data_IF_339790545720
#
_entry.id   IF_339790545720
#
_cell.length_a   1.000
_cell.length_b   1.000
_cell.length_c   1.000
_cell.angle_alpha   90.00
_cell.angle_beta   90.00
_cell.angle_gamma   90.00
#
_symmetry.space_group_name_H-M   'P 1'
#
loop_
_entity.id
_entity.type
_entity.pdbx_description
1 polymer ?
#
# COMPACT_ATOMS: atom_id res chain seq x y z
N UNK A 1 3.12 -10.88 -31.24
CA UNK A 1 4.45 -9.53 -31.75
C UNK A 1 3.22 -8.73 -32.44
N UNK A 2 2.58 -7.80 -32.29
CA UNK A 2 1.93 -7.02 -33.21
C UNK A 2 0.96 -6.38 -32.59
N UNK A 3 0.36 -5.74 -31.29
CA UNK A 3 -0.61 -4.93 -30.81
C UNK A 3 -0.07 -4.12 -29.70
N UNK A 4 1.42 -4.24 -29.77
CA UNK A 4 1.88 -2.83 -28.94
C UNK A 4 2.41 -1.75 -29.74
N UNK A 5 1.81 -1.23 -31.10
CA UNK A 5 2.19 -0.25 -31.82
C UNK A 5 0.98 0.74 -31.99
N UNK A 6 -0.05 0.46 -31.72
CA UNK A 6 -1.37 1.27 -31.91
C UNK A 6 -1.91 2.14 -30.96
N UNK A 7 -0.88 2.35 -30.08
CA UNK A 7 -0.90 3.49 -29.02
C UNK A 7 -0.77 4.55 -29.32
N UNK A 8 -0.49 5.23 -30.62
CA UNK A 8 0.15 6.73 -31.20
C UNK A 8 -1.31 7.11 -31.10
N UNK A 9 -1.82 8.20 -30.86
CA UNK A 9 -2.60 9.30 -31.51
C UNK A 9 -4.15 9.06 -30.83
N UNK A 10 -4.57 9.25 -29.68
CA UNK A 10 -5.80 10.00 -28.92
C UNK A 10 -5.74 11.04 -27.32
N UNK A 11 -5.70 12.29 -27.31
CA UNK A 11 -5.56 12.78 -26.52
C UNK A 11 -6.53 13.04 -25.33
N UNK A 12 -7.34 12.05 -25.03
CA UNK A 12 -8.34 11.89 -23.95
C UNK A 12 -8.09 10.30 -23.46
N UNK A 13 -7.75 9.57 -24.20
CA UNK A 13 -7.29 8.19 -23.85
C UNK A 13 -5.67 7.59 -22.44
N UNK A 14 -5.07 9.02 -22.97
CA UNK A 14 -4.19 8.80 -21.64
C UNK A 14 -4.42 9.33 -19.98
N UNK A 15 -5.26 10.10 -20.33
CA UNK A 15 -5.46 10.29 -18.84
C UNK A 15 -6.38 9.08 -18.23
N UNK A 16 -7.28 8.55 -18.93
CA UNK A 16 -7.52 7.34 -17.93
C UNK A 16 -6.61 6.38 -17.52
N UNK A 17 -6.23 5.76 -18.46
CA UNK A 17 -4.76 5.05 -18.06
C UNK A 17 -4.11 5.18 -16.97
N UNK A 18 -3.52 6.76 -16.81
CA UNK A 18 -2.88 7.68 -15.53
C UNK A 18 -3.46 7.22 -14.77
N UNK A 19 -5.06 7.56 -14.48
CA UNK A 19 -5.30 7.63 -13.03
C UNK A 19 -5.77 6.17 -12.76
N UNK A 20 -6.46 5.04 -13.45
CA UNK A 20 -6.22 3.56 -13.61
C UNK A 20 -4.90 2.95 -12.74
N UNK A 21 -4.20 3.30 -13.61
CA UNK A 21 -2.68 3.32 -12.92
C UNK A 21 -2.26 3.92 -11.76
N UNK A 22 -2.62 4.93 -10.75
CA UNK A 22 -2.55 5.56 -9.84
C UNK A 22 -3.48 4.78 -8.37
N UNK A 23 -4.24 4.67 -9.34
CA UNK A 23 -5.35 3.78 -8.14
C UNK A 23 -5.04 2.72 -7.74
N UNK A 24 -4.59 1.09 -8.72
CA UNK A 24 -3.95 0.27 -8.74
C UNK A 24 -2.51 0.37 -7.81
N UNK A 25 -1.74 1.60 -7.95
CA UNK A 25 -0.92 1.66 -6.96
C UNK A 25 -0.92 1.63 -5.68
N UNK A 26 -1.76 3.01 -5.79
CA UNK A 26 -1.98 3.95 -4.43
C UNK A 26 -2.76 2.92 -3.49
N UNK A 27 -3.55 2.23 -4.13
CA UNK A 27 -5.13 1.53 -3.27
C UNK A 27 -4.50 0.46 -2.68
N UNK A 28 -3.60 -0.47 -2.72
CA UNK A 28 -2.93 -1.81 -2.53
C UNK A 28 -2.66 -1.26 -0.82
N UNK A 29 -1.21 0.00 -1.27
CA UNK A 29 -0.72 0.57 -0.06
C UNK A 29 -1.73 0.98 1.29
N UNK A 30 -2.05 1.81 0.93
CA UNK A 30 -3.65 1.82 2.13
C UNK A 30 -3.89 1.55 2.65
N UNK A 31 -4.25 -0.24 1.58
CA UNK A 31 -4.90 -1.45 2.15
C UNK A 31 -4.11 -1.78 2.60
N UNK A 32 -2.60 -2.24 2.75
CA UNK A 32 -1.77 -2.68 3.28
C UNK A 32 -1.76 -2.13 4.98
N UNK A 33 -1.63 -1.15 5.23
CA UNK A 33 -2.11 -0.37 6.59
C UNK A 33 -3.03 -0.98 7.05
N UNK A 34 -4.20 -0.82 6.48
CA UNK A 34 -5.47 -1.60 7.10
C UNK A 34 -5.62 -1.98 7.44
N UNK A 35 -4.37 -3.57 6.75
CA UNK A 35 -4.63 -4.95 7.54
C UNK A 35 -3.55 -5.11 8.39
N UNK A 36 -2.67 -4.02 8.70
CA UNK A 36 -1.91 -4.53 9.97
C UNK A 36 -2.39 -3.60 10.77
N UNK A 37 -3.35 -2.65 11.01
CA UNK A 37 -4.40 -2.07 12.15
C UNK A 37 -4.51 -3.14 12.77
N UNK A 38 -5.96 -4.06 11.39
CA UNK A 38 -6.76 -5.15 12.07
C UNK A 38 -5.47 -6.17 12.86
N UNK A 39 -4.65 -6.47 12.24
CA UNK A 39 -4.29 -7.32 13.00
C UNK A 39 -3.70 -7.27 14.62
N UNK A 40 -3.43 -6.13 14.33
CA UNK A 40 -2.63 -5.08 16.04
C UNK A 40 -3.83 -5.05 16.96
N UNK A 41 -5.16 -4.91 16.15
CA UNK A 41 -6.27 -4.87 17.25
C UNK A 41 -6.71 -5.79 17.31
N UNK A 42 -6.68 -6.86 16.76
CA UNK A 42 -7.19 -8.34 17.14
C UNK A 42 -5.94 -9.03 17.84
N UNK A 43 -4.72 -8.72 17.94
CA UNK A 43 -3.63 -9.26 19.08
C UNK A 43 -3.80 -8.58 20.19
N UNK A 44 -3.99 -6.87 20.56
CA UNK A 44 -4.12 -6.58 21.68
C UNK A 44 -5.55 -6.72 22.28
N UNK A 45 -6.80 -6.94 21.76
CA UNK A 45 -7.94 -7.21 22.33
C UNK A 45 -8.58 -8.10 21.23
N UNK A 46 -8.38 -9.79 21.53
CA UNK A 46 -9.04 -11.23 20.89
C UNK A 46 -10.38 -11.12 21.03
N UNK A 47 -10.84 -10.49 22.26
CA UNK A 47 -12.67 -10.41 22.48
C UNK A 47 -13.59 -9.41 21.93
N UNK A 48 -13.00 -8.35 21.50
CA UNK A 48 -13.71 -7.17 21.28
C UNK A 48 -14.43 -7.72 19.78
N UNK A 49 -15.99 -7.78 19.26
CA UNK A 49 -16.51 -7.99 18.08
C UNK A 49 -16.50 -6.31 17.25
N UNK A 50 -15.39 -5.88 17.81
CA UNK A 50 -15.53 -4.66 16.81
C UNK A 50 -15.42 -4.73 15.56
N UNK A 51 -14.28 -5.94 14.80
CA UNK A 51 -14.00 -6.05 13.97
C UNK A 51 -14.98 -7.61 13.45
N UNK A 52 -16.00 -7.20 12.66
CA UNK A 52 -16.52 -8.37 12.46
C UNK A 52 -16.27 -8.17 10.67
N UNK A 53 -16.67 -9.02 9.49
CA UNK A 53 -16.29 -9.14 8.37
C UNK A 53 -17.03 -8.14 7.57
N UNK A 54 -18.41 -7.84 8.04
CA UNK A 54 -19.71 -7.01 7.51
C UNK A 54 -18.87 -5.33 7.51
N UNK A 55 -18.16 -4.75 9.12
CA UNK A 55 -17.41 -3.40 9.02
C UNK A 55 -16.47 -3.87 8.50
N UNK A 56 -15.64 -4.24 8.44
CA UNK A 56 -14.64 -4.72 7.20
C UNK A 56 -14.37 -4.47 5.82
N UNK A 57 -15.54 -4.78 5.56
CA UNK A 57 -15.97 -4.61 3.95
C UNK A 57 -16.08 -3.51 3.92
N UNK A 58 -17.12 -2.76 4.82
CA UNK A 58 -16.84 -1.00 4.88
C UNK A 58 -15.86 -0.41 5.17
N UNK A 59 -15.03 -0.70 5.79
CA UNK A 59 -13.50 -0.02 5.78
C UNK A 59 -12.79 -0.05 4.51
N UNK A 60 -12.67 -0.75 3.89
CA UNK A 60 -12.07 -1.31 3.00
C UNK A 60 -12.84 -0.31 1.52
N UNK A 61 -14.33 -0.45 1.63
CA UNK A 61 -15.04 0.25 0.50
C UNK A 61 -15.00 1.42 1.02
N UNK A 62 -15.02 1.75 1.63
CA UNK A 62 -14.72 3.72 2.38
C UNK A 62 -12.98 3.55 1.77
N UNK A 63 -12.18 3.07 1.55
CA UNK A 63 -10.66 3.71 1.60
C UNK A 63 -10.81 3.55 0.55
N UNK A 64 -11.57 2.69 -0.65
CA UNK A 64 -11.69 2.46 -2.26
C UNK A 64 -11.73 3.82 -2.65
N UNK A 65 -13.70 4.41 -1.48
CA UNK A 65 -13.76 5.79 -2.27
C UNK A 65 -13.38 6.92 -2.19
N UNK A 66 -12.49 6.46 -0.85
CA UNK A 66 -11.85 7.97 -0.32
C UNK A 66 -10.26 8.12 -1.40
N UNK A 67 -10.25 7.02 -2.00
CA UNK A 67 -8.96 6.88 -2.57
C UNK A 67 -9.26 7.63 -4.42
N UNK A 68 -10.54 7.31 -4.76
CA UNK A 68 -10.69 7.66 -5.84
C UNK A 68 -11.36 9.17 -6.16
N UNK A 69 -12.06 9.44 -4.38
CA UNK A 69 -12.68 10.94 -4.68
C UNK A 69 -10.64 11.69 -4.65
N UNK A 70 -9.80 11.48 -3.91
CA UNK A 70 -8.42 11.98 -3.63
C UNK A 70 -7.61 12.07 -5.02
N UNK A 71 -7.90 11.07 -5.88
CA UNK A 71 -7.37 11.07 -7.27
C UNK A 71 -7.74 11.63 -8.25
N UNK A 72 -9.51 12.05 -8.10
CA UNK A 72 -10.20 12.84 -8.85
C UNK A 72 -10.18 14.21 -9.00
N UNK A 73 -10.07 14.70 -7.36
CA UNK A 73 -9.60 15.76 -7.53
C UNK A 73 -8.43 16.66 -8.16
N UNK A 74 -7.33 16.30 -8.73
CA UNK A 74 -6.48 16.96 -9.46
C UNK A 74 -6.67 17.23 -10.67
N UNK A 75 -7.63 15.57 -11.15
CA UNK A 75 -8.06 15.46 -12.68
C UNK A 75 -8.85 16.26 -13.04
N UNK A 76 -10.06 17.14 -12.07
CA UNK A 76 -10.78 17.87 -12.47
C UNK A 76 -10.40 19.91 -12.39
N UNK A 77 -9.35 19.41 -11.61
CA UNK A 77 -8.68 20.82 -11.71
C UNK A 77 -7.75 21.73 -12.69
N UNK A 78 -7.39 22.21 -12.91
CA UNK A 78 -7.00 23.35 -13.60
C UNK A 78 -5.43 22.68 -13.66
N UNK A 79 -5.08 21.56 -12.99
CA UNK A 79 -3.56 21.26 -13.07
C UNK A 79 -4.59 19.01 -13.28
N UNK A 80 -4.62 18.53 -14.82
CA UNK A 80 -4.59 17.62 -15.09
C UNK A 80 -3.37 16.79 -14.86
N UNK A 81 -2.75 15.55 -14.28
CA UNK A 81 -1.85 14.71 -14.14
C UNK A 81 -2.03 13.51 -15.24
N UNK A 82 -0.84 13.32 -16.41
CA UNK A 82 -0.48 12.88 -17.60
C UNK A 82 0.65 11.74 -17.69
N UNK A 83 0.48 10.87 -18.05
CA UNK A 83 1.55 9.51 -17.88
C UNK A 83 2.42 10.10 -18.96
N UNK A 84 3.91 10.38 -18.62
CA UNK A 84 4.66 10.13 -19.59
C UNK A 84 5.14 8.87 -20.40
N UNK A 85 4.31 8.01 -21.50
CA UNK A 85 4.82 6.93 -21.71
C UNK A 85 6.09 6.22 -22.13
N UNK A 86 7.11 7.19 -22.52
CA UNK A 86 8.66 7.15 -23.17
C UNK A 86 9.57 6.59 -20.91
N UNK A 87 8.63 7.71 -19.93
CA UNK A 87 9.89 7.07 -19.26
C UNK A 87 8.90 6.40 -17.61
N UNK A 88 7.67 6.11 -18.27
CA UNK A 88 6.57 5.61 -17.23
C UNK A 88 6.93 6.58 -15.72
N UNK A 89 6.69 7.83 -16.47
CA UNK A 89 6.98 8.73 -14.87
C UNK A 89 5.58 9.10 -15.18
N UNK A 90 4.80 9.31 -13.61
CA UNK A 90 3.65 10.47 -13.86
C UNK A 90 4.12 12.05 -13.73
N UNK A 91 4.07 12.78 -14.54
CA UNK A 91 4.01 14.26 -14.57
C UNK A 91 2.71 14.89 -14.40
N UNK A 92 2.73 16.26 -13.32
CA UNK A 92 1.80 17.13 -14.11
C UNK A 92 1.87 17.76 -14.86
N UNK A 93 0.54 18.29 -15.58
CA UNK A 93 0.89 19.12 -16.91
C UNK A 93 1.31 20.60 -16.26
N UNK A 94 1.29 20.97 -14.97
CA UNK A 94 1.50 22.11 -14.35
C UNK A 94 2.58 22.31 -13.95
N UNK A 95 4.02 21.66 -14.06
CA UNK A 95 5.37 22.08 -13.80
C UNK A 95 5.51 23.68 -13.92
N UNK A 96 5.55 24.86 -12.57
CA UNK A 96 6.25 23.78 -11.88
C UNK A 96 5.50 23.90 -10.24
N UNK A 97 3.69 24.09 -10.61
CA UNK A 97 2.64 24.47 -9.44
C UNK A 97 2.12 23.11 -9.05
N UNK A 98 2.69 21.70 -8.44
CA UNK A 98 1.96 20.63 -8.69
C UNK A 98 0.84 21.18 -7.13
N UNK A 99 -0.16 20.07 -7.74
CA UNK A 99 -1.63 20.52 -6.48
C UNK A 99 -1.32 20.19 -5.24
N UNK A 100 -1.41 21.02 -4.29
CA UNK A 100 -1.02 20.61 -2.43
C UNK A 100 -1.30 18.77 -2.08
N UNK A 101 -2.52 18.80 -2.72
CA UNK A 101 -3.17 17.17 -2.76
C UNK A 101 -2.02 16.50 -2.83
N UNK A 102 -1.82 16.26 -3.97
CA UNK A 102 -1.29 15.33 -4.59
C UNK A 102 0.72 15.18 -4.14
N UNK A 103 0.76 16.18 -3.44
CA UNK A 103 2.24 16.32 -2.68
C UNK A 103 2.15 15.73 -1.57
N UNK A 104 0.97 15.98 -0.68
CA UNK A 104 0.76 15.23 0.61
C UNK A 104 0.64 14.06 0.22
N UNK A 105 -0.29 13.12 -0.50
CA UNK A 105 -0.50 12.39 -0.31
C UNK A 105 0.67 11.39 -0.97
N UNK A 106 1.65 12.04 -1.99
CA UNK A 106 2.96 11.04 -2.35
C UNK A 106 3.66 10.69 -1.13
N UNK A 107 3.94 12.12 -0.68
CA UNK A 107 4.67 11.67 0.67
C UNK A 107 4.17 10.91 1.20
N UNK A 108 3.05 10.79 2.11
CA UNK A 108 2.05 10.30 2.93
C UNK A 108 2.46 8.78 2.10
N UNK A 109 2.04 8.24 1.28
CA UNK A 109 2.23 6.71 0.14
C UNK A 109 3.28 6.25 -0.10
N UNK A 110 4.09 6.89 0.31
CA UNK A 110 5.98 6.83 0.11
C UNK A 110 6.29 5.95 1.24
N UNK A 111 5.94 7.01 2.13
CA UNK A 111 6.30 6.69 3.91
C UNK A 111 5.46 5.34 4.44
N UNK A 112 4.51 4.95 3.92
CA UNK A 112 3.67 3.84 4.13
C UNK A 112 4.35 2.20 4.39
N UNK A 113 5.19 2.22 3.25
CA UNK A 113 6.01 0.85 3.29
C UNK A 113 6.70 0.67 4.70
N UNK A 114 7.28 1.92 5.30
CA UNK A 114 8.11 1.75 6.08
C UNK A 114 7.67 1.62 7.15
N UNK A 115 6.13 2.74 7.48
CA UNK A 115 5.57 2.71 8.66
C UNK A 115 5.28 0.79 9.24
N UNK A 116 4.67 0.44 7.87
CA UNK A 116 3.84 -1.02 7.86
C UNK A 116 5.10 -1.68 8.64
N UNK A 117 6.42 -2.07 7.94
CA UNK A 117 7.43 -3.04 8.36
C UNK A 117 7.74 -2.41 9.85
N UNK A 118 7.55 -1.79 10.31
CA UNK A 118 8.23 -1.64 11.61
C UNK A 118 7.31 -1.73 12.80
N UNK A 119 5.62 -1.63 12.33
CA UNK A 119 4.82 -2.39 12.93
C UNK A 119 4.29 -3.96 12.76
N UNK A 120 5.24 -4.21 11.74
CA UNK A 120 5.04 -5.97 11.66
C UNK A 120 6.17 -6.40 12.49
N UNK A 121 7.10 -5.57 12.61
CA UNK A 121 8.37 -6.43 13.60
C UNK A 121 7.80 -6.04 14.79
N UNK A 122 7.85 -5.29 15.40
CA UNK A 122 7.01 -5.18 16.50
C UNK A 122 6.00 -5.96 17.23
N UNK A 123 4.66 -6.28 16.00
CA UNK A 123 3.67 -7.39 16.15
C UNK A 123 4.92 -9.18 16.48
N UNK A 124 5.67 -9.15 15.22
CA UNK A 124 6.68 -10.07 15.87
C UNK A 124 7.20 -10.72 17.09
N UNK A 125 7.99 -9.64 17.55
CA UNK A 125 8.52 -9.42 18.66
C UNK A 125 7.62 -9.47 19.91
N UNK A 126 6.52 -8.86 19.93
CA UNK A 126 5.45 -9.13 20.75
C UNK A 126 4.93 -10.61 20.80
N UNK A 127 4.65 -11.18 19.82
CA UNK A 127 3.91 -12.32 20.48
C UNK A 127 4.94 -13.46 20.43
N UNK A 128 6.34 -13.53 19.66
CA UNK A 128 7.68 -14.02 20.58
C UNK A 128 7.51 -14.40 21.67
N UNK A 129 7.64 -13.03 22.59
CA UNK A 129 7.92 -12.90 23.86
C UNK A 129 6.46 -13.28 24.90
N UNK A 130 5.07 -13.10 24.30
CA UNK A 130 4.14 -13.52 24.83
C UNK A 130 4.06 -15.47 24.28
N UNK A 131 4.68 -15.83 23.27
CA UNK A 131 4.92 -17.59 23.27
C UNK A 131 6.06 -18.13 24.17
N UNK A 132 7.00 -17.51 24.59
CA UNK A 132 8.21 -17.39 25.43
C UNK A 132 7.35 -17.68 26.76
N UNK A 133 6.78 -16.71 27.51
CA UNK A 133 5.61 -16.66 28.69
C UNK A 133 5.05 -18.18 28.93
N UNK A 134 3.94 -18.62 27.61
CA UNK A 134 3.03 -19.08 27.50
C UNK A 134 3.59 -21.09 27.32
N UNK A 135 4.69 -20.80 26.60
CA UNK A 135 5.18 -22.43 26.77
C UNK A 135 5.85 -22.70 28.26
N UNK A 136 6.31 -22.25 28.67
CA UNK A 136 6.76 -22.24 30.44
C UNK A 136 5.22 -22.95 31.73
N UNK A 137 4.01 -22.64 30.79
CA UNK A 137 2.81 -22.85 32.06
C UNK A 137 2.10 -24.00 31.30
N UNK A 138 1.87 -24.16 29.97
CA UNK A 138 1.56 -25.62 29.87
C UNK A 138 1.37 -26.05 27.90
N UNK A 139 1.91 -26.82 27.54
CA UNK A 139 2.27 -27.27 26.23
C UNK A 139 0.82 -28.77 26.17
N UNK A 140 0.38 -27.44 24.79
CA UNK A 140 -0.70 -29.12 24.11
C UNK A 140 -0.38 -28.26 23.08
N UNK A 141 0.01 -29.92 21.94
CA UNK A 141 0.39 -30.00 20.52
C UNK A 141 -1.00 -29.25 19.79
N UNK A 142 -1.81 -28.63 19.68
CA UNK A 142 -3.13 -28.60 19.22
C UNK A 142 -3.22 -26.74 19.38
N UNK A 143 -2.68 -26.11 20.80
CA UNK A 143 -2.38 -24.95 20.46
C UNK A 143 -1.15 -24.16 20.41
N UNK A 144 0.11 -24.98 20.23
CA UNK A 144 0.87 -24.76 19.24
C UNK A 144 0.58 -24.41 17.88
N UNK A 145 0.28 -25.95 17.36
CA UNK A 145 -0.45 -25.66 16.49
C UNK A 145 -0.99 -24.69 15.36
N UNK A 146 -1.66 -24.11 16.22
CA UNK A 146 -2.77 -22.89 15.80
C UNK A 146 -1.73 -21.40 15.87
N UNK A 147 -0.71 -21.54 16.95
CA UNK A 147 -0.02 -20.43 16.91
C UNK A 147 0.89 -20.58 15.93
N UNK A 148 1.79 -21.74 15.47
CA UNK A 148 2.15 -21.39 14.50
C UNK A 148 1.36 -21.52 12.68
N UNK A 149 0.06 -21.70 12.69
CA UNK A 149 -0.68 -20.86 11.35
C UNK A 149 -0.65 -19.28 11.60
N UNK A 150 -1.04 -18.84 12.77
CA UNK A 150 -0.78 -17.59 13.12
C UNK A 150 0.30 -16.84 12.66
N UNK A 151 1.46 -17.66 13.19
CA UNK A 151 2.96 -16.63 12.59
C UNK A 151 2.90 -16.91 11.41
N UNK A 152 2.69 -18.34 10.68
CA UNK A 152 3.05 -17.98 9.36
C UNK A 152 2.06 -16.77 8.71
N UNK A 153 1.08 -16.91 8.99
CA UNK A 153 0.12 -15.75 8.53
C UNK A 153 0.80 -14.43 8.49
N UNK A 154 1.22 -14.17 9.91
CA UNK A 154 2.32 -12.65 10.18
C UNK A 154 3.45 -12.76 9.49
N UNK A 155 4.00 -14.27 9.16
CA UNK A 155 5.58 -14.13 8.50
C UNK A 155 5.11 -13.57 6.87
N UNK A 156 3.95 -13.93 6.15
CA UNK A 156 3.58 -13.78 5.15
C UNK A 156 3.14 -12.54 4.24
N UNK A 157 2.87 -11.77 5.98
CA UNK A 157 2.47 -9.96 5.73
C UNK A 157 3.92 -9.07 5.83
N UNK A 158 4.39 -9.92 6.38
CA UNK A 158 6.23 -9.45 6.00
C UNK A 158 6.84 -9.73 5.39
N UNK A 159 6.99 -10.43 4.72
CA UNK A 159 7.18 -10.61 3.21
C UNK A 159 6.83 -9.64 2.11
N UNK A 160 5.48 -9.53 1.80
CA UNK A 160 4.48 -8.69 1.02
C UNK A 160 5.26 -7.46 1.58
N UNK A 161 5.98 -6.53 2.83
CA UNK A 161 5.52 -5.30 3.07
C UNK A 161 7.29 -5.39 2.40
N UNK A 162 8.17 -6.50 3.04
CA UNK A 162 9.58 -6.34 2.60
C UNK A 162 9.87 -6.15 1.00
N UNK A 163 8.83 -6.97 -0.04
CA UNK A 163 8.71 -6.72 -1.37
C UNK A 163 8.13 -5.18 -1.75
N UNK A 164 6.91 -4.82 -1.11
CA UNK A 164 6.53 -3.35 -1.49
C UNK A 164 7.81 -2.38 -0.81
N UNK A 165 7.91 -2.36 -0.25
CA UNK A 165 9.22 -1.41 0.20
C UNK A 165 10.74 -1.64 -0.81
N UNK A 166 10.79 -2.57 -1.56
CA UNK A 166 11.92 -2.88 -2.13
C UNK A 166 11.94 -2.77 -3.65
N UNK A 167 10.19 -2.69 -3.67
CA UNK A 167 9.82 -1.99 -5.50
C UNK A 167 9.98 -0.55 -5.04
N UNK A 168 9.77 0.00 -4.19
CA UNK A 168 9.34 1.51 -3.65
C UNK A 168 10.96 2.11 -3.45
N UNK A 169 11.79 1.30 -3.61
CA UNK A 169 13.35 1.66 -3.27
C UNK A 169 13.80 1.42 -4.54
N UNK A 170 13.17 0.83 -5.45
CA UNK A 170 13.86 0.65 -6.98
C UNK A 170 13.71 1.75 -7.58
N UNK A 171 12.07 2.35 -7.14
CA UNK A 171 11.44 3.47 -8.16
C UNK A 171 12.38 4.25 -7.84
N UNK A 172 12.69 4.51 -6.51
CA UNK A 172 13.39 6.14 -6.51
C UNK A 172 14.58 6.11 -6.77
N UNK A 173 15.49 4.89 -6.90
CA UNK A 173 16.47 5.01 -7.40
C UNK A 173 16.74 5.37 -9.22
N UNK A 174 15.61 4.52 -9.78
CA UNK A 174 15.16 4.89 -11.03
C UNK A 174 14.99 6.48 -11.23
N UNK A 175 14.24 7.03 -10.47
CA UNK A 175 13.91 8.46 -10.73
C UNK A 175 15.20 9.25 -10.50
N UNK A 176 16.07 8.63 -9.41
CA UNK A 176 17.27 9.60 -9.48
C UNK A 176 18.59 8.98 -10.30
N UNK A 177 18.20 8.34 -10.91
CA UNK A 177 19.55 7.44 -12.27
C UNK A 177 18.90 8.50 -13.22
N UNK A 178 17.36 8.45 -13.68
CA UNK A 178 16.76 9.24 -15.00
C UNK A 178 17.31 10.78 -14.70
N UNK A 179 17.29 11.38 -13.23
CA UNK A 179 17.47 12.76 -13.25
C UNK A 179 19.14 13.27 -13.19
N UNK A 180 19.70 11.99 -13.08
CA UNK A 180 21.21 12.23 -13.06
C UNK A 180 21.54 12.18 -14.62
N UNK A 181 21.32 12.07 -15.89
CA UNK A 181 21.24 11.41 -16.94
C UNK A 181 20.59 12.68 -17.70
N UNK A 182 19.85 13.72 -17.23
CA UNK A 182 19.27 14.86 -18.51
C UNK A 182 20.16 16.27 -17.54
#
# INVERSE_FOLDING_TARGET
MNLFVISVFRPNHNYTYTLIYEISYKYPRLLSILMVVHRICCVYKPTTKQFSDSRLWVYCGGLAMFCVVMLTIPYLSNCPVSMNQRKFVVLPDCLPRRHPVTIIINKFVGTIPFFAMSLNIILILYIRHQKHKLQRVHCTTIVQNMKNIEMNMVLQSFYTTIFLTFHDLTYQLIDYTMASAS
#
